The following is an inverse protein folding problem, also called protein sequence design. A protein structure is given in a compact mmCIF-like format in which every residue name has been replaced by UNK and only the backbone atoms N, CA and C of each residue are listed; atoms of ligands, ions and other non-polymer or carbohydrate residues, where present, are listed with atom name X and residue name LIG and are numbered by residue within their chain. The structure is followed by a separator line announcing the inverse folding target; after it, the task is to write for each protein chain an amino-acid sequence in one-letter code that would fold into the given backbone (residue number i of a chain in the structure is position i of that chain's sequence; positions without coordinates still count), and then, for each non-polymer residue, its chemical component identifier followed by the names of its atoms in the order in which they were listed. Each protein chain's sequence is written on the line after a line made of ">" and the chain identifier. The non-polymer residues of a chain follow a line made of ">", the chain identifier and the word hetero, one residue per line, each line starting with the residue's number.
data_IF_810534769411
#
_entry.id   IF_810534769411
#
_cell.length_a   1.000
_cell.length_b   1.000
_cell.length_c   1.000
_cell.angle_alpha   90.00
_cell.angle_beta   90.00
_cell.angle_gamma   90.00
#
_symmetry.space_group_name_H-M   'P 1'
#
loop_
_entity.id
_entity.type
_entity.pdbx_description
1 polymer ?
#
# COMPACT_ATOMS: atom_id res chain seq x y z
N UNK A 1 19.86 47.57 -54.25
CA UNK A 1 18.50 46.98 -53.78
C UNK A 1 18.70 45.55 -52.84
N UNK A 2 19.94 45.46 -53.22
CA UNK A 2 20.17 43.97 -52.39
C UNK A 2 20.45 43.89 -51.03
N UNK A 3 21.33 45.25 -50.42
CA UNK A 3 21.85 45.04 -49.12
C UNK A 3 20.60 44.96 -47.96
N UNK A 4 19.44 45.69 -48.09
CA UNK A 4 18.39 45.98 -47.02
C UNK A 4 18.07 44.69 -46.98
N UNK A 5 17.66 43.42 -47.52
CA UNK A 5 16.96 42.28 -48.00
C UNK A 5 17.80 41.27 -47.05
N UNK A 6 18.89 41.49 -47.43
CA UNK A 6 20.24 40.27 -46.14
C UNK A 6 20.31 40.37 -45.32
N UNK A 7 20.25 41.72 -44.39
CA UNK A 7 19.85 41.90 -42.91
C UNK A 7 18.27 42.33 -41.92
N UNK A 8 18.03 42.06 -43.02
CA UNK A 8 16.31 41.46 -42.57
C UNK A 8 16.15 39.90 -42.19
N UNK A 9 16.79 39.25 -43.32
CA UNK A 9 16.90 37.54 -43.27
C UNK A 9 17.86 36.61 -42.17
N UNK A 10 19.01 37.68 -41.37
CA UNK A 10 19.78 37.47 -40.63
C UNK A 10 19.31 37.79 -39.34
N UNK A 11 18.67 38.96 -39.12
CA UNK A 11 17.63 39.07 -37.72
C UNK A 11 16.35 38.19 -37.27
N UNK A 12 15.98 37.65 -38.42
CA UNK A 12 14.51 36.71 -38.39
C UNK A 12 15.19 35.74 -38.08
N UNK A 13 16.46 35.15 -38.28
CA UNK A 13 17.36 34.04 -38.33
C UNK A 13 17.90 34.36 -36.57
N UNK A 14 18.50 35.02 -36.09
CA UNK A 14 18.75 35.05 -34.83
C UNK A 14 17.79 35.62 -33.86
N UNK A 15 16.66 35.99 -33.82
CA UNK A 15 15.49 36.04 -33.16
C UNK A 15 14.56 34.46 -33.28
N UNK A 16 14.52 33.89 -34.09
CA UNK A 16 13.75 32.66 -33.90
C UNK A 16 15.05 31.72 -33.70
N UNK A 17 16.34 31.89 -33.31
CA UNK A 17 16.98 30.75 -33.12
C UNK A 17 16.77 31.31 -31.02
N UNK A 18 17.16 32.31 -30.75
CA UNK A 18 17.12 33.02 -29.32
C UNK A 18 15.93 32.44 -28.85
N UNK A 19 14.79 32.63 -29.24
CA UNK A 19 13.22 32.48 -29.05
C UNK A 19 13.28 30.74 -28.37
N UNK A 20 13.95 29.83 -29.12
CA UNK A 20 13.81 28.44 -28.97
C UNK A 20 14.39 28.27 -28.34
N UNK A 21 15.85 28.94 -27.96
CA UNK A 21 16.88 28.70 -26.91
C UNK A 21 16.61 28.89 -25.85
N UNK A 22 15.66 30.08 -25.72
CA UNK A 22 14.95 30.79 -24.26
C UNK A 22 14.04 30.12 -23.64
N UNK A 23 13.44 29.49 -24.61
CA UNK A 23 11.91 29.08 -24.27
C UNK A 23 12.52 27.21 -23.71
N UNK A 24 13.55 26.81 -24.74
CA UNK A 24 14.32 25.86 -23.94
C UNK A 24 14.81 25.80 -22.65
N UNK A 25 15.77 27.01 -22.45
CA UNK A 25 16.03 27.04 -21.69
C UNK A 25 15.22 27.22 -19.91
N UNK A 26 13.97 27.96 -20.31
CA UNK A 26 12.89 27.97 -19.17
C UNK A 26 12.34 26.68 -19.19
N UNK A 27 12.19 26.40 -19.85
CA UNK A 27 11.60 24.55 -19.88
C UNK A 27 12.57 23.82 -19.00
N UNK A 28 13.78 23.92 -19.74
CA UNK A 28 14.70 23.04 -18.38
C UNK A 28 15.16 23.81 -17.54
N UNK A 29 14.83 24.84 -17.07
CA UNK A 29 14.81 25.46 -15.69
C UNK A 29 13.65 25.16 -14.95
N UNK A 30 12.18 25.44 -15.65
CA UNK A 30 11.44 25.08 -14.58
C UNK A 30 11.05 23.29 -14.93
N UNK A 31 11.47 22.53 -15.31
CA UNK A 31 11.51 20.83 -14.90
C UNK A 31 12.71 20.70 -14.30
N UNK A 32 13.52 21.24 -14.26
CA UNK A 32 15.26 21.37 -12.93
C UNK A 32 14.11 21.69 -11.55
N UNK A 33 13.40 22.56 -11.34
CA UNK A 33 13.21 23.00 -9.83
C UNK A 33 11.80 22.33 -9.66
N UNK A 34 10.91 21.72 -10.76
CA UNK A 34 9.93 20.64 -10.40
C UNK A 34 10.39 19.40 -10.28
N UNK A 35 11.61 18.96 -10.60
CA UNK A 35 12.18 17.98 -10.29
C UNK A 35 13.09 17.44 -8.98
N UNK A 36 13.59 19.15 -9.13
CA UNK A 36 13.83 18.68 -7.43
C UNK A 36 12.74 19.26 -6.56
N UNK A 37 11.91 20.07 -6.51
CA UNK A 37 11.08 20.00 -5.70
C UNK A 37 10.08 19.04 -5.19
N UNK A 38 10.43 17.42 -6.67
CA UNK A 38 9.47 16.47 -6.25
C UNK A 38 10.14 15.77 -5.36
N UNK A 39 11.62 15.71 -5.66
CA UNK A 39 12.43 14.71 -4.86
C UNK A 39 12.08 15.23 -3.05
N UNK A 40 12.71 16.70 -3.16
CA UNK A 40 11.85 16.99 -1.43
C UNK A 40 11.22 16.84 -0.99
N UNK A 41 9.83 17.28 -1.50
CA UNK A 41 8.52 17.04 -1.10
C UNK A 41 8.08 15.48 -1.17
N UNK A 42 9.19 14.46 -1.72
CA UNK A 42 8.36 13.06 -1.97
C UNK A 42 7.89 12.43 -0.57
N UNK A 43 8.72 12.76 0.45
CA UNK A 43 8.18 12.67 2.28
C UNK A 43 6.91 12.99 2.07
N UNK A 44 5.82 13.94 1.84
CA UNK A 44 5.08 14.55 1.64
C UNK A 44 3.76 14.20 0.65
N UNK A 45 4.44 13.92 -0.45
CA UNK A 45 3.73 13.68 -2.08
C UNK A 45 3.37 12.13 -1.85
N UNK A 46 3.95 11.25 -1.52
CA UNK A 46 3.98 9.21 -1.33
C UNK A 46 2.74 9.70 -0.32
N UNK A 47 2.69 10.00 0.80
CA UNK A 47 1.28 9.92 1.77
C UNK A 47 0.50 10.65 1.15
N UNK A 48 0.59 11.57 0.44
CA UNK A 48 -0.73 12.59 0.04
C UNK A 48 -1.82 12.05 -1.29
N UNK A 49 -0.41 11.36 -1.68
CA UNK A 49 -1.15 9.99 -3.00
C UNK A 49 -1.81 9.14 -2.40
N UNK A 50 -1.17 8.48 -1.22
CA UNK A 50 -2.11 7.28 -0.48
C UNK A 50 -3.42 7.80 -0.21
N UNK A 51 -3.33 8.95 0.81
CA UNK A 51 -4.83 9.53 1.01
C UNK A 51 -5.36 9.75 -0.06
N UNK A 52 -5.18 9.93 -1.34
CA UNK A 52 -6.45 10.29 -1.97
C UNK A 52 -6.78 9.12 -2.68
N UNK A 53 -6.18 8.11 -3.03
CA UNK A 53 -6.33 6.76 -3.10
C UNK A 53 -7.39 6.15 -2.55
N UNK A 54 -6.99 6.03 -0.54
CA UNK A 54 -7.68 5.61 0.04
C UNK A 54 -9.16 6.41 0.27
N UNK A 55 -9.17 7.59 -0.16
CA UNK A 55 -10.07 8.91 -0.26
C UNK A 55 -11.26 8.12 -1.06
N UNK A 56 -11.05 7.34 -2.46
CA UNK A 56 -11.47 7.45 -3.85
C UNK A 56 -12.20 5.68 -2.47
N UNK A 57 -11.51 5.00 -2.46
CA UNK A 57 -11.58 3.98 -1.86
C UNK A 57 -13.00 3.55 -0.31
N UNK A 58 -12.70 4.98 0.21
CA UNK A 58 -13.90 4.93 1.41
C UNK A 58 -15.09 5.72 0.77
N UNK A 59 -14.73 6.30 -0.02
CA UNK A 59 -16.39 7.15 -0.92
C UNK A 59 -17.65 6.11 -1.22
N UNK A 60 -16.87 5.09 -1.46
CA UNK A 60 -18.37 4.55 -2.01
C UNK A 60 -19.04 3.57 -0.49
N UNK A 61 -18.36 2.87 0.84
CA UNK A 61 -18.94 2.87 1.58
C UNK A 61 -19.62 4.26 2.38
N UNK A 62 -18.84 5.19 2.36
CA UNK A 62 -19.20 6.75 2.86
C UNK A 62 -20.89 6.72 2.34
N UNK A 63 -21.10 6.54 1.11
CA UNK A 63 -22.22 6.95 0.44
C UNK A 63 -22.87 5.89 0.75
N UNK A 64 -22.63 4.73 1.21
CA UNK A 64 -23.96 4.08 1.37
C UNK A 64 -24.26 4.34 2.61
N UNK A 65 -23.64 4.94 3.51
CA UNK A 65 -24.16 5.46 5.15
C UNK A 65 -24.77 6.66 4.78
N UNK A 66 -24.18 7.44 3.79
CA UNK A 66 -24.41 9.26 3.82
C UNK A 66 -26.54 8.75 3.26
N UNK A 67 -26.41 7.91 2.46
CA UNK A 67 -28.02 7.80 2.24
C UNK A 67 -28.81 7.53 3.35
N UNK A 68 -28.45 6.89 4.48
CA UNK A 68 -29.22 7.00 5.64
C UNK A 68 -29.40 7.69 6.71
N UNK A 69 -27.86 8.39 6.84
CA UNK A 69 -27.47 9.46 8.20
C UNK A 69 -27.70 10.58 7.50
N UNK A 70 -27.82 10.98 6.30
CA UNK A 70 -27.81 12.65 5.75
C UNK A 70 -27.05 13.65 5.96
N UNK A 71 -25.11 13.35 6.73
CA UNK A 71 -24.31 13.65 7.07
C UNK A 71 -23.40 13.23 7.09
N UNK A 72 -22.97 13.97 6.18
CA UNK A 72 -21.75 13.54 5.49
C UNK A 72 -20.50 13.72 6.54
N UNK A 73 -19.87 14.28 7.59
CA UNK A 73 -19.14 14.06 8.26
C UNK A 73 -19.67 12.94 9.27
N UNK A 74 -20.47 12.40 10.01
CA UNK A 74 -20.75 11.59 10.15
C UNK A 74 -20.87 10.63 9.70
N UNK A 75 -21.17 10.35 7.98
CA UNK A 75 -20.59 8.96 7.30
C UNK A 75 -19.14 8.97 7.23
N UNK A 76 -18.38 9.58 6.82
CA UNK A 76 -16.48 9.30 6.69
C UNK A 76 -16.49 9.29 8.60
N UNK A 77 -16.78 9.49 9.74
CA UNK A 77 -16.08 9.32 10.82
C UNK A 77 -16.53 7.93 11.12
N UNK A 78 -17.90 7.40 10.91
CA UNK A 78 -18.40 6.17 11.18
C UNK A 78 -17.38 5.10 10.19
N UNK A 79 -17.37 5.32 8.84
CA UNK A 79 -16.37 4.44 7.81
C UNK A 79 -15.17 4.29 8.67
N UNK A 80 -14.25 5.50 9.19
CA UNK A 80 -13.06 4.90 10.00
C UNK A 80 -13.10 4.51 10.78
N UNK A 81 -14.23 5.13 12.20
CA UNK A 81 -14.38 4.13 13.34
C UNK A 81 -13.94 2.93 13.18
N UNK A 82 -15.36 2.24 12.23
CA UNK A 82 -15.47 0.86 11.52
C UNK A 82 -13.92 0.53 11.31
N UNK A 83 -13.24 0.97 10.30
CA UNK A 83 -12.06 0.53 9.95
C UNK A 83 -11.06 -0.02 12.07
N UNK A 84 -10.89 1.01 12.38
CA UNK A 84 -10.08 1.17 13.27
C UNK A 84 -10.25 0.18 14.35
N UNK A 85 -11.87 -0.06 14.30
CA UNK A 85 -12.46 -0.85 15.40
C UNK A 85 -11.98 -2.11 14.98
N UNK A 86 -12.29 -2.20 14.21
CA UNK A 86 -12.04 -3.73 13.01
C UNK A 86 -10.57 -4.10 13.07
N UNK A 87 -9.54 -3.47 13.00
CA UNK A 87 -8.33 -3.59 12.93
C UNK A 87 -7.93 -3.63 14.59
N UNK A 88 -8.23 -3.09 15.78
CA UNK A 88 -8.22 -3.32 16.78
C UNK A 88 -8.51 -4.56 17.21
N UNK A 89 -9.93 -5.73 17.05
CA UNK A 89 -10.48 -6.54 17.28
C UNK A 89 -9.07 -7.23 16.81
N UNK A 90 -8.99 -7.39 15.62
CA UNK A 90 -7.90 -7.87 14.82
C UNK A 90 -6.98 -8.26 15.59
N UNK A 91 -6.16 -7.39 16.05
CA UNK A 91 -4.81 -6.90 16.58
C UNK A 91 -4.93 -7.49 17.71
N UNK A 92 -5.98 -7.56 18.76
CA UNK A 92 -6.22 -8.64 19.80
C UNK A 92 -6.47 -10.13 19.83
N UNK A 93 -7.23 -10.57 18.75
CA UNK A 93 -7.28 -11.52 18.44
C UNK A 93 -5.68 -12.40 17.74
N UNK A 94 -5.03 -11.57 16.88
CA UNK A 94 -3.57 -11.68 16.60
C UNK A 94 -2.54 -12.21 17.88
N UNK A 95 -2.98 -11.34 18.38
CA UNK A 95 -1.67 -11.27 20.20
C UNK A 95 -1.97 -12.37 20.59
N UNK A 96 -3.50 -12.37 21.53
CA UNK A 96 -3.63 -14.32 21.68
C UNK A 96 -2.96 -15.20 21.15
N UNK A 97 -3.43 -15.56 19.72
CA UNK A 97 -3.12 -16.69 18.68
C UNK A 97 -1.59 -16.84 18.71
N UNK A 98 -0.46 -15.06 18.83
CA UNK A 98 0.74 -15.21 18.67
C UNK A 98 1.04 -15.39 20.34
N UNK A 99 0.79 -15.39 21.00
CA UNK A 99 1.33 -16.03 22.30
C UNK A 99 1.20 -17.36 22.74
N UNK A 100 0.36 -17.97 22.21
CA UNK A 100 -0.26 -19.48 21.67
C UNK A 100 0.56 -20.29 21.44
N UNK A 101 0.94 -19.19 19.64
CA UNK A 101 2.40 -20.08 18.74
C UNK A 101 3.02 -20.18 19.63
N UNK A 102 4.02 -18.92 20.38
CA UNK A 102 4.92 -18.90 21.08
C UNK A 102 5.27 -20.31 22.06
N UNK A 103 4.45 -20.35 22.67
CA UNK A 103 4.16 -21.26 23.87
C UNK A 103 4.59 -22.86 23.16
N UNK A 104 3.79 -23.23 21.35
CA UNK A 104 4.08 -24.31 20.99
C UNK A 104 4.79 -24.49 19.96
N UNK A 105 5.76 -23.38 20.08
CA UNK A 105 6.97 -23.43 19.24
C UNK A 105 7.72 -24.93 19.44
N UNK A 106 8.18 -25.27 21.05
CA UNK A 106 8.95 -26.25 21.11
C UNK A 106 8.40 -27.76 20.55
N UNK A 107 7.06 -27.67 20.96
CA UNK A 107 6.19 -28.83 20.48
C UNK A 107 5.79 -28.74 18.81
N UNK A 108 6.31 -27.63 18.10
CA UNK A 108 6.48 -27.77 16.43
C UNK A 108 7.28 -28.09 15.98
N UNK A 109 8.84 -28.09 16.72
CA UNK A 109 10.12 -28.79 16.57
C UNK A 109 9.96 -29.74 16.55
N UNK A 110 9.69 -30.21 17.84
CA UNK A 110 9.60 -31.72 17.91
C UNK A 110 8.48 -32.32 17.31
N UNK A 111 7.60 -32.22 16.62
CA UNK A 111 6.52 -32.83 15.86
C UNK A 111 7.36 -33.02 13.86
N UNK A 112 7.91 -31.97 14.15
CA UNK A 112 8.99 -31.05 12.97
C UNK A 112 10.05 -32.63 12.62
N UNK A 113 10.94 -32.26 13.61
CA UNK A 113 12.12 -33.35 13.97
C UNK A 113 11.24 -35.05 13.64
N UNK A 114 10.38 -34.96 14.48
CA UNK A 114 9.51 -36.56 13.77
C UNK A 114 9.15 -36.92 12.45
N UNK A 115 8.54 -35.99 12.16
CA UNK A 115 8.11 -36.18 10.43
C UNK A 115 9.55 -35.91 9.62
N UNK A 116 10.30 -34.97 9.88
CA UNK A 116 11.50 -35.31 9.06
C UNK A 116 12.51 -36.42 8.79
N UNK A 117 12.36 -37.40 10.16
CA UNK A 117 13.04 -38.66 10.70
C UNK A 117 12.18 -39.39 10.05
N UNK A 118 10.90 -39.76 10.10
CA UNK A 118 10.15 -40.50 9.27
C UNK A 118 10.34 -40.12 8.06
N UNK A 119 10.18 -39.12 6.95
CA UNK A 119 10.94 -38.77 5.86
C UNK A 119 11.99 -38.84 5.62
N UNK A 120 13.02 -38.70 6.19
CA UNK A 120 14.83 -39.36 5.62
C UNK A 120 14.61 -40.60 5.75
N UNK A 121 14.02 -41.96 6.61
CA UNK A 121 13.59 -43.16 6.54
C UNK A 121 13.25 -43.63 5.01
N UNK A 122 12.39 -42.28 4.50
CA UNK A 122 11.67 -43.30 3.59
C UNK A 122 12.48 -42.57 2.34
N UNK A 123 13.21 -43.55 1.53
CA UNK A 123 13.76 -43.31 0.34
C UNK A 123 13.62 -42.50 -0.58
N UNK A 124 13.80 -40.60 -0.66
CA UNK A 124 13.66 -39.96 -1.28
C UNK A 124 14.36 -39.32 -2.14
N UNK A 125 14.63 -40.07 -3.66
CA UNK A 125 15.15 -40.30 -4.33
C UNK A 125 16.17 -39.03 -4.11
N UNK A 126 17.17 -38.91 -3.60
CA UNK A 126 18.39 -37.58 -3.12
C UNK A 126 17.99 -36.55 -2.77
N UNK A 127 16.38 -36.28 -2.19
CA UNK A 127 16.19 -34.97 -1.12
C UNK A 127 16.56 -35.00 -0.17
N UNK A 128 16.96 -36.10 0.47
CA UNK A 128 17.65 -36.45 1.65
C UNK A 128 18.64 -35.34 2.53
N UNK A 129 19.52 -35.01 0.94
CA UNK A 129 20.38 -33.82 1.60
C UNK A 129 19.71 -32.49 2.42
N UNK A 130 18.81 -32.25 1.66
CA UNK A 130 17.72 -30.95 1.92
C UNK A 130 17.38 -31.15 3.47
N UNK A 131 16.97 -32.00 4.12
CA UNK A 131 16.50 -32.35 5.38
C UNK A 131 16.97 -33.24 6.25
N UNK A 132 18.32 -33.72 5.79
CA UNK A 132 20.10 -33.63 6.62
C UNK A 132 20.31 -32.81 7.44
N UNK A 133 20.31 -31.78 7.02
CA UNK A 133 21.41 -30.47 7.12
C UNK A 133 20.55 -30.13 8.68
N UNK A 134 20.88 -30.69 9.96
CA UNK A 134 20.35 -30.53 10.95
C UNK A 134 20.58 -29.37 11.88
N UNK A 135 21.62 -28.87 11.01
CA UNK A 135 22.36 -27.10 11.53
C UNK A 135 21.51 -26.27 11.35
N UNK A 136 20.88 -26.32 10.05
CA UNK A 136 20.11 -25.31 9.50
C UNK A 136 18.85 -25.48 9.90
N UNK A 137 17.86 -26.46 10.24
CA UNK A 137 17.15 -26.40 11.30
C UNK A 137 16.92 -25.89 12.47
N UNK A 138 18.10 -26.39 13.22
CA UNK A 138 18.15 -25.99 14.13
C UNK A 138 18.58 -24.52 15.09
N UNK A 139 19.35 -23.62 13.99
CA UNK A 139 19.70 -22.43 14.22
C UNK A 139 18.54 -21.60 14.04
N UNK A 140 17.78 -21.82 12.21
CA UNK A 140 16.51 -21.54 12.30
C UNK A 140 15.13 -21.57 13.36
N UNK A 141 15.06 -22.78 14.17
CA UNK A 141 14.04 -23.11 15.39
C UNK A 141 14.87 -22.44 16.66
N UNK A 142 16.03 -21.99 16.49
CA UNK A 142 16.33 -21.10 18.22
C UNK A 142 15.81 -20.17 18.54
N UNK A 143 15.65 -19.77 20.08
CA UNK A 143 14.53 -18.99 20.83
C UNK A 143 15.05 -17.85 20.05
N UNK A 144 16.52 -17.33 19.91
CA UNK A 144 16.80 -16.40 19.24
C UNK A 144 16.57 -15.92 17.76
N UNK A 145 16.45 -16.49 17.15
CA UNK A 145 15.99 -16.69 15.27
C UNK A 145 14.27 -16.25 15.50
N UNK A 146 13.73 -17.13 16.67
CA UNK A 146 12.29 -16.95 16.39
C UNK A 146 11.40 -15.45 17.06
N UNK A 147 12.93 -14.42 18.55
CA UNK A 147 12.78 -13.34 18.75
C UNK A 147 12.94 -12.54 17.34
N UNK A 148 13.84 -12.36 17.00
CA UNK A 148 14.45 -11.78 15.60
C UNK A 148 13.56 -11.66 14.19
N UNK A 149 12.52 -13.06 14.22
CA UNK A 149 11.91 -12.48 13.84
C UNK A 149 10.63 -12.12 13.64
N UNK A 150 10.08 -12.13 14.97
CA UNK A 150 8.66 -11.44 15.88
C UNK A 150 8.76 -10.11 15.82
N UNK A 151 10.39 -9.73 15.78
CA UNK A 151 11.05 -8.09 16.02
C UNK A 151 11.02 -7.54 15.15
N UNK A 152 11.46 -8.41 13.82
CA UNK A 152 11.15 -8.00 11.93
C UNK A 152 10.00 -7.87 11.48
N UNK A 153 8.90 -8.78 12.15
CA UNK A 153 7.88 -8.10 11.78
C UNK A 153 7.02 -7.12 12.38
N UNK A 154 7.37 -6.83 13.78
CA UNK A 154 7.18 -5.86 14.60
C UNK A 154 7.04 -4.47 13.93
N UNK A 155 8.66 -4.72 13.57
CA UNK A 155 9.55 -3.09 12.98
C UNK A 155 8.67 -2.89 11.68
N UNK A 156 8.39 -3.83 10.42
CA UNK A 156 7.98 -3.75 9.28
C UNK A 156 6.18 -3.13 9.41
N UNK A 157 5.28 -3.58 10.30
CA UNK A 157 4.51 -3.06 10.90
C UNK A 157 4.05 -1.86 11.43
N UNK A 158 5.03 -1.42 12.14
CA UNK A 158 5.53 -0.67 13.05
C UNK A 158 5.54 0.91 12.35
N UNK A 159 6.45 0.72 11.29
CA UNK A 159 6.40 1.30 10.05
C UNK A 159 5.88 1.41 9.33
N UNK A 160 5.23 0.48 8.93
CA UNK A 160 3.69 0.77 8.20
C UNK A 160 2.46 1.51 8.65
N UNK A 161 2.52 1.43 10.10
CA UNK A 161 1.48 2.27 10.88
C UNK A 161 1.81 3.75 11.58
N UNK A 162 3.16 4.04 11.45
CA UNK A 162 3.91 4.92 11.78
C UNK A 162 3.78 5.92 10.41
N UNK A 163 3.74 5.67 9.07
CA UNK A 163 3.23 6.47 7.66
C UNK A 163 2.04 6.13 7.88
N UNK A 164 1.08 5.22 8.22
CA UNK A 164 -0.40 5.62 8.07
C UNK A 164 -0.84 6.53 8.86
N UNK A 165 0.04 7.01 9.95
CA UNK A 165 -0.92 8.36 10.67
C UNK A 165 -0.87 9.75 9.67
N UNK A 166 0.47 9.69 8.89
CA UNK A 166 0.58 10.96 8.06
C UNK A 166 -0.64 11.03 6.93
N UNK A 167 -0.48 9.57 6.51
CA UNK A 167 -1.86 9.12 5.17
C UNK A 167 -3.24 9.72 6.00
N UNK A 168 -3.52 9.47 7.26
CA UNK A 168 -5.13 9.29 7.84
C UNK A 168 -4.98 10.87 8.02
N UNK A 169 -3.76 11.63 8.50
CA UNK A 169 -4.08 13.42 8.87
C UNK A 169 -4.32 13.93 7.44
N UNK A 170 -3.48 13.64 6.17
CA UNK A 170 -4.03 13.73 5.09
C UNK A 170 -5.46 13.80 4.45
N UNK A 171 -5.85 12.37 4.81
CA UNK A 171 -7.34 11.79 4.55
C UNK A 171 -8.30 12.51 4.94
N UNK A 172 -8.19 12.86 6.66
CA UNK A 172 -9.04 13.73 7.40
C UNK A 172 -9.26 15.28 6.43
N UNK A 173 -7.84 15.52 6.39
CA UNK A 173 -8.29 16.84 5.83
C UNK A 173 -9.06 17.06 4.13
N UNK A 174 -8.33 16.02 3.62
CA UNK A 174 -9.03 16.08 2.29
C UNK A 174 -10.62 15.57 2.12
N UNK A 175 -11.07 14.92 3.45
CA UNK A 175 -12.28 14.72 3.33
C UNK A 175 -13.18 15.93 3.90
N UNK A 176 -12.44 16.80 5.27
CA UNK A 176 -13.08 18.16 5.00
C UNK A 176 -13.06 18.91 4.23
N UNK A 177 -12.36 19.03 3.32
CA UNK A 177 -12.22 20.41 2.20
C UNK A 177 -12.37 19.57 0.91
N UNK A 178 -13.28 18.32 0.91
CA UNK A 178 -13.68 18.16 -0.19
C UNK A 178 -14.92 18.86 -0.66
N UNK A 179 -15.72 19.23 -0.15
CA UNK A 179 -16.72 20.08 -0.37
C UNK A 179 -16.78 21.84 -1.15
N UNK A 180 -15.24 21.83 -0.53
CA UNK A 180 -15.09 23.30 -0.68
C UNK A 180 -14.09 22.90 -1.84
N UNK A 181 -13.48 22.36 -2.04
CA UNK A 181 -12.47 21.98 -3.33
C UNK A 181 -13.72 21.64 -4.62
N UNK A 182 -14.68 20.96 -4.19
CA UNK A 182 -15.27 21.01 -5.35
C UNK A 182 -16.13 21.84 -6.33
N UNK A 183 -16.76 22.60 -5.08
CA UNK A 183 -17.60 24.18 -5.11
C UNK A 183 -16.42 25.21 -5.77
N UNK A 184 -15.26 25.53 -5.41
CA UNK A 184 -14.40 26.16 -5.52
C UNK A 184 -13.86 26.06 -7.36
N UNK A 185 -13.35 24.89 -7.85
CA UNK A 185 -12.98 24.56 -8.67
C UNK A 185 -14.11 24.75 -9.90
N UNK A 186 -15.64 24.23 -9.70
CA UNK A 186 -16.77 24.34 -10.50
C UNK A 186 -16.83 25.74 -10.69
N UNK A 187 -17.26 27.05 -9.77
CA UNK A 187 -16.94 28.17 -10.06
C UNK A 187 -15.57 28.58 -10.56
N UNK A 188 -14.51 28.08 -10.77
CA UNK A 188 -12.95 28.70 -11.76
C UNK A 188 -13.56 28.26 -12.86
N UNK A 189 -13.75 27.05 -13.43
CA UNK A 189 -13.41 26.02 -14.16
C UNK A 189 -14.95 25.52 -14.77
N UNK A 190 -16.37 26.39 -14.86
CA UNK A 190 -17.66 25.61 -15.67
C UNK A 190 -17.74 25.44 -16.68
N UNK A 191 -16.65 25.63 -17.54
CA UNK A 191 -16.61 24.84 -18.72
C UNK A 191 -15.92 23.24 -18.76
N UNK A 192 -15.10 23.00 -17.80
CA UNK A 192 -14.53 21.75 -17.82
C UNK A 192 -14.48 20.58 -16.56
N UNK A 193 -15.39 21.36 -15.36
CA UNK A 193 -15.48 21.05 -14.28
C UNK A 193 -17.12 19.51 -14.63
N UNK A 194 -17.51 19.70 -15.18
CA UNK A 194 -18.26 18.14 -16.01
C UNK A 194 -17.75 17.22 -16.85
N UNK A 195 -16.47 17.78 -17.32
CA UNK A 195 -15.69 16.51 -17.74
C UNK A 195 -14.54 16.52 -16.44
N UNK A 196 -14.23 16.64 -15.37
CA UNK A 196 -13.53 16.95 -14.34
C UNK A 196 -14.52 15.59 -13.96
N UNK A 197 -15.37 16.08 -13.15
CA UNK A 197 -16.59 14.84 -12.55
C UNK A 197 -16.20 13.90 -13.05
N UNK A 198 -16.77 13.68 -14.12
CA UNK A 198 -16.66 12.43 -15.19
C UNK A 198 -15.33 11.69 -14.76
N UNK A 199 -14.67 12.43 -14.99
CA UNK A 199 -12.91 11.13 -14.44
C UNK A 199 -12.96 11.15 -13.29
N UNK A 200 -13.36 11.51 -12.27
CA UNK A 200 -12.81 11.24 -11.07
C UNK A 200 -13.88 10.30 -11.09
N UNK A 201 -15.17 10.22 -11.13
CA UNK A 201 -15.74 8.91 -11.18
C UNK A 201 -15.34 8.19 -11.48
N UNK A 202 -14.99 7.73 -12.98
CA UNK A 202 -14.60 6.50 -13.60
C UNK A 202 -13.64 6.75 -13.06
N UNK A 203 -12.60 6.64 -12.29
CA UNK A 203 -10.92 6.47 -11.98
C UNK A 203 -11.63 5.91 -10.56
N UNK A 204 -12.54 6.39 -9.63
CA UNK A 204 -13.22 5.98 -8.44
C UNK A 204 -13.63 4.74 -8.91
N UNK A 205 -14.15 4.32 -9.58
CA UNK A 205 -15.12 2.94 -10.14
C UNK A 205 -14.03 2.25 -10.42
N UNK A 206 -12.92 2.61 -11.19
CA UNK A 206 -11.68 1.73 -11.63
C UNK A 206 -11.15 1.14 -10.25
N UNK A 207 -10.47 2.47 -9.33
CA UNK A 207 -9.90 1.91 -8.51
C UNK A 207 -10.33 1.02 -7.08
N UNK A 208 -11.46 1.10 -7.22
CA UNK A 208 -12.78 0.22 -6.72
C UNK A 208 -12.88 -1.15 -7.07
N UNK A 209 -13.36 -1.22 -8.12
CA UNK A 209 -12.78 -2.47 -8.90
C UNK A 209 -11.26 -3.52 -8.76
N UNK A 210 -10.27 -2.14 -8.64
CA UNK A 210 -8.93 -3.05 -8.66
C UNK A 210 -8.97 -3.59 -6.67
N UNK A 211 -9.16 -2.68 -5.94
CA UNK A 211 -9.17 -2.89 -4.48
C UNK A 211 -9.74 -4.12 -4.43
N UNK A 212 -10.95 -4.43 -4.89
CA UNK A 212 -12.22 -5.55 -4.45
C UNK A 212 -10.62 -7.04 -4.92
N UNK A 213 -10.45 -6.29 -6.49
CA UNK A 213 -9.84 -7.76 -6.88
C UNK A 213 -8.38 -7.97 -6.26
N UNK A 214 -7.81 -7.25 -5.64
CA UNK A 214 -6.60 -7.18 -4.44
C UNK A 214 -7.16 -8.00 -3.08
N UNK A 215 -8.20 -7.41 -2.55
CA UNK A 215 -8.63 -7.90 -1.62
C UNK A 215 -8.89 -9.31 -1.30
N UNK A 216 -9.95 -9.67 -2.58
CA UNK A 216 -10.38 -11.34 -2.82
C UNK A 216 -9.36 -11.74 -2.77
N UNK A 217 -8.01 -11.53 -3.85
CA UNK A 217 -7.25 -12.15 -4.22
C UNK A 217 -6.33 -12.88 -2.70
N UNK A 218 -6.28 -11.54 -2.11
CA UNK A 218 -5.13 -11.78 -0.81
C UNK A 218 -5.38 -12.36 0.16
N UNK A 219 -7.22 -12.36 0.64
CA UNK A 219 -7.98 -13.40 1.34
C UNK A 219 -8.09 -14.58 0.51
N UNK A 220 -8.05 -14.84 -0.73
CA UNK A 220 -7.88 -16.35 -0.91
C UNK A 220 -6.29 -16.96 -1.26
N UNK A 221 -5.18 -16.28 -0.63
CA UNK A 221 -4.21 -16.69 -0.23
C UNK A 221 -4.34 -17.00 0.76
N UNK A 222 -4.58 -16.21 1.74
CA UNK A 222 -4.77 -16.32 3.21
C UNK A 222 -5.32 -17.39 4.02
N UNK A 223 -6.35 -17.56 2.80
CA UNK A 223 -7.17 -19.08 3.13
C UNK A 223 -6.84 -20.42 3.06
N UNK A 224 -6.09 -20.31 1.78
CA UNK A 224 -5.39 -21.46 1.45
C UNK A 224 -4.13 -21.83 2.65
N UNK A 225 -3.56 -20.62 2.12
CA UNK A 225 -2.13 -20.57 3.42
C UNK A 225 -3.07 -21.49 5.37
N UNK A 226 -4.17 -21.03 5.54
CA UNK A 226 -4.16 -21.26 6.52
C UNK A 226 -4.84 -22.84 7.01
N UNK A 227 -5.47 -23.36 5.69
CA UNK A 227 -5.94 -24.65 5.03
C UNK A 227 -4.95 -25.46 4.92
N UNK A 228 -3.94 -25.37 4.59
CA UNK A 228 -2.61 -25.80 4.31
C UNK A 228 -2.02 -26.01 5.63
N UNK A 229 -2.01 -25.05 6.53
CA UNK A 229 -1.03 -25.03 8.15
C UNK A 229 -1.98 -25.88 8.70
N UNK A 230 -3.49 -25.79 8.74
CA UNK A 230 -4.60 -26.61 9.36
C UNK A 230 -4.55 -28.09 9.54
N UNK A 231 -4.07 -28.37 7.93
CA UNK A 231 -3.91 -29.95 7.32
C UNK A 231 -3.10 -30.48 7.92
N UNK A 232 -1.68 -29.44 8.09
CA UNK A 232 -0.81 -30.49 8.60
C UNK A 232 -0.51 -30.13 9.84
N UNK A 233 -1.91 -30.00 10.89
CA UNK A 233 -1.41 -29.69 12.38
C UNK A 233 -0.56 -28.81 13.22
N UNK A 234 -0.61 -27.65 12.08
CA UNK A 234 0.55 -26.79 12.60
C UNK A 234 -0.37 -25.98 13.51
N UNK A 235 0.41 -25.72 14.49
CA UNK A 235 -0.47 -24.43 15.39
C UNK A 235 -0.22 -22.86 14.78
N UNK A 236 -1.19 -22.31 14.81
CA UNK A 236 -0.95 -21.32 14.32
C UNK A 236 -1.73 -20.83 12.98
N UNK A 237 -2.37 -21.60 12.74
CA UNK A 237 -2.38 -21.77 10.92
C UNK A 237 -3.61 -20.76 10.90
N UNK A 238 -4.15 -19.81 12.05
CA UNK A 238 -5.20 -18.69 11.78
C UNK A 238 -4.26 -17.22 11.83
N UNK A 239 -3.06 -17.27 12.98
CA UNK A 239 -2.28 -16.46 12.46
C UNK A 239 -1.40 -16.14 11.70
N UNK A 240 -1.03 -17.03 11.04
CA UNK A 240 -0.54 -17.13 9.70
C UNK A 240 -1.11 -16.54 8.50
N UNK A 241 -2.52 -17.06 8.23
CA UNK A 241 -3.57 -16.60 7.46
C UNK A 241 -3.64 -15.63 7.48
N UNK A 242 -3.77 -14.92 8.65
CA UNK A 242 -4.20 -13.04 8.76
C UNK A 242 -2.86 -12.41 8.29
N UNK A 243 -1.41 -13.07 9.02
CA UNK A 243 -0.04 -12.26 9.03
C UNK A 243 -0.35 -12.32 7.26
N UNK A 244 -0.47 -13.32 6.68
CA UNK A 244 0.04 -13.30 5.13
C UNK A 244 -1.01 -12.73 4.33
N UNK A 245 -2.78 -12.35 4.48
CA UNK A 245 -3.34 -11.53 4.26
C UNK A 245 -3.10 -9.64 4.60
N UNK A 246 -2.70 -9.87 5.79
CA UNK A 246 -1.88 -7.94 5.84
C UNK A 246 -0.96 -7.60 5.63
N UNK A 247 0.45 -8.53 5.46
CA UNK A 247 1.66 -8.12 4.66
C UNK A 247 1.24 -8.03 3.34
N UNK A 248 0.79 -8.97 2.30
CA UNK A 248 0.51 -8.95 1.28
C UNK A 248 0.16 -7.06 0.74
N UNK A 249 -0.79 -6.15 1.51
CA UNK A 249 -1.49 -5.10 1.50
C UNK A 249 0.56 -4.30 1.57
N UNK A 250 1.65 -4.45 2.19
CA UNK A 250 2.99 -3.92 2.88
C UNK A 250 3.31 -4.22 1.23
N UNK A 251 3.81 -2.93 1.21
CA UNK A 251 4.44 -2.89 -0.35
C UNK A 251 6.04 -3.14 0.00
N UNK A 252 6.82 -4.05 0.37
CA UNK A 252 8.44 -4.48 0.77
C UNK A 252 8.87 -4.32 -0.98
#
# INVERSE_FOLDING_TARGET
>A
MNKSMDWSMEELSKVGIDSKRTTAASVAIVGLVVYLSLIHLKSILMPLAVAILLYFMIKPPEQFIYNKVGNRFVSYATVLLTFMVTVYFTSLFLYDNLSKFIEEVPYITDKFEEKRANLADSNLYGLEVIFSDTELLASVASPSNIEAFVLGILGTLGGFFGTMITVLIFLLFIVLEEHTIAKRFGAAFPNSYPRAKRIVSESTESIKAYVVSKVTCSAGQAFVMAIILYGFGIPGWFLFGILCFLLDFIPI
#
